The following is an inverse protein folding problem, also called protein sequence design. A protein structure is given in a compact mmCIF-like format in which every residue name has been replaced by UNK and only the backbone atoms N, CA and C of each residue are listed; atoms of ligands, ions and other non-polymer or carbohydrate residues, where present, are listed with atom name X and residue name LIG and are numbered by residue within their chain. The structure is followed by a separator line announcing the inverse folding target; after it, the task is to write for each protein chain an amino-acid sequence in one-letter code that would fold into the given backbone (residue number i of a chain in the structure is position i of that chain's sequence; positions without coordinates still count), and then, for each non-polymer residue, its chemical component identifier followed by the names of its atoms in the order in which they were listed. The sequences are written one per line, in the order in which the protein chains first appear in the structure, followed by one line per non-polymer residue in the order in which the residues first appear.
data_IF_064861538545
#
_entry.id   IF_064861538545
#
_cell.length_a   1.000
_cell.length_b   1.000
_cell.length_c   1.000
_cell.angle_alpha   90.00
_cell.angle_beta   90.00
_cell.angle_gamma   90.00
#
_symmetry.space_group_name_H-M   'P 1'
#
loop_
_entity.id
_entity.type
_entity.pdbx_description
1 polymer ?
#
# COMPACT_ATOMS: atom_id res chain seq x y z
N UNK A 1 -0.35 12.14 -16.52
CA UNK A 1 0.71 12.66 -17.22
C UNK A 1 1.67 13.97 -16.55
N UNK A 2 1.38 14.93 -16.47
CA UNK A 2 1.55 16.07 -16.12
C UNK A 2 1.43 15.90 -14.18
N UNK A 3 0.75 15.75 -13.69
CA UNK A 3 0.91 15.23 -11.95
C UNK A 3 2.46 14.25 -11.83
N UNK A 4 2.25 13.17 -12.96
CA UNK A 4 3.48 12.33 -12.77
C UNK A 4 4.82 13.24 -12.86
N UNK A 5 5.14 14.53 -13.95
CA UNK A 5 6.19 14.97 -14.09
C UNK A 5 6.31 15.64 -12.57
N UNK A 6 5.09 16.13 -11.75
CA UNK A 6 5.66 16.96 -11.04
C UNK A 6 5.56 16.57 -9.58
N UNK A 7 4.67 15.18 -9.74
CA UNK A 7 5.48 14.44 -8.84
C UNK A 7 6.82 13.56 -8.67
N UNK A 8 7.37 13.38 -9.64
CA UNK A 8 8.80 13.08 -9.65
C UNK A 8 9.86 14.35 -9.43
N UNK A 9 9.45 15.60 -9.44
CA UNK A 9 9.82 16.66 -9.50
C UNK A 9 9.72 16.55 -8.11
N UNK A 10 8.53 16.63 -7.36
CA UNK A 10 8.64 17.11 -6.02
C UNK A 10 9.23 16.02 -4.95
N UNK A 11 9.72 14.36 -5.58
CA UNK A 11 10.06 13.35 -5.20
C UNK A 11 11.69 13.48 -5.09
N UNK A 12 12.15 14.45 -5.76
CA UNK A 12 13.88 15.00 -5.63
C UNK A 12 14.57 13.76 -6.76
N UNK A 13 13.19 13.79 -7.47
CA UNK A 13 13.87 12.55 -8.91
C UNK A 13 13.89 11.30 -8.52
N UNK A 14 13.15 10.85 -7.82
CA UNK A 14 12.92 9.37 -7.35
C UNK A 14 12.80 8.20 -8.69
N UNK A 15 13.62 7.54 -8.82
CA UNK A 15 14.01 6.68 -10.19
C UNK A 15 12.76 5.87 -10.36
N UNK A 16 12.54 5.69 -9.14
CA UNK A 16 11.47 4.12 -9.02
C UNK A 16 10.22 4.61 -9.45
N UNK A 17 9.88 5.77 -9.57
CA UNK A 17 8.30 6.38 -9.82
C UNK A 17 8.39 6.10 -11.21
N UNK A 18 9.23 6.62 -11.84
CA UNK A 18 9.16 6.51 -13.54
C UNK A 18 9.75 5.12 -14.14
N UNK A 19 10.50 3.85 -13.72
CA UNK A 19 10.05 2.92 -13.77
C UNK A 19 8.62 1.61 -13.18
N UNK A 20 7.93 2.41 -12.66
CA UNK A 20 6.69 2.11 -12.18
C UNK A 20 5.54 1.42 -12.62
N UNK A 21 5.19 -0.01 -12.82
CA UNK A 21 3.63 -0.18 -13.72
C UNK A 21 3.03 1.01 -13.88
N UNK A 22 2.64 2.03 -12.90
CA UNK A 22 1.73 3.01 -13.65
C UNK A 22 2.40 4.41 -14.16
N UNK A 23 3.67 4.51 -14.29
CA UNK A 23 4.26 4.87 -15.15
C UNK A 23 4.20 4.48 -16.81
N UNK A 24 4.62 3.40 -16.80
CA UNK A 24 4.45 2.91 -17.98
C UNK A 24 2.81 2.54 -18.18
N UNK A 25 2.02 2.12 -17.81
CA UNK A 25 0.79 2.10 -17.96
C UNK A 25 -0.02 3.65 -18.47
N UNK A 26 0.32 4.49 -18.03
CA UNK A 26 0.00 5.99 -18.78
C UNK A 26 0.45 6.01 -20.02
N UNK A 27 1.76 5.80 -20.46
CA UNK A 27 2.49 5.89 -21.99
C UNK A 27 1.83 4.94 -22.75
N UNK A 28 1.27 3.84 -22.08
CA UNK A 28 0.98 2.76 -23.30
C UNK A 28 -0.44 3.33 -23.42
N UNK A 29 -1.24 3.61 -22.43
CA UNK A 29 -2.75 4.09 -22.71
C UNK A 29 -2.42 5.51 -23.76
N UNK A 30 -1.62 5.98 -22.90
CA UNK A 30 -1.84 7.83 -24.45
C UNK A 30 -1.68 6.74 -25.84
N UNK A 31 -0.23 6.05 -25.91
CA UNK A 31 -0.17 4.94 -27.05
C UNK A 31 -1.29 4.87 -27.76
N UNK A 32 -2.15 4.02 -26.95
CA UNK A 32 -3.31 2.98 -27.24
C UNK A 32 -4.55 4.48 -27.73
N UNK A 33 -4.80 5.31 -27.11
CA UNK A 33 -5.68 6.27 -27.28
C UNK A 33 -5.62 7.23 -29.09
N UNK A 34 -3.82 7.69 -29.16
CA UNK A 34 -3.66 7.78 -30.11
C UNK A 34 -3.70 7.32 -31.64
N UNK A 35 -3.47 5.77 -31.34
CA UNK A 35 -3.30 4.39 -32.40
C UNK A 35 -4.61 4.02 -32.67
N UNK A 36 -6.05 4.30 -31.67
CA UNK A 36 -7.22 3.26 -32.08
C UNK A 36 -7.56 4.49 -32.59
N UNK A 37 -7.68 5.58 -32.71
CA UNK A 37 -8.42 6.32 -34.15
C UNK A 37 -8.23 5.91 -35.59
N UNK A 38 -6.71 5.64 -35.44
CA UNK A 38 -6.20 5.54 -36.68
C UNK A 38 -6.48 4.25 -37.23
N UNK A 39 -6.55 3.13 -36.13
CA UNK A 39 -6.22 1.69 -36.93
C UNK A 39 -7.98 0.97 -36.75
N UNK A 40 -8.56 1.49 -35.68
CA UNK A 40 -9.88 0.82 -35.33
C UNK A 40 -11.28 0.87 -36.25
N UNK A 41 -10.73 1.79 -36.81
CA UNK A 41 -12.20 2.23 -37.74
C UNK A 41 -12.79 1.92 -38.56
N UNK A 42 -12.54 0.67 -38.68
CA UNK A 42 -13.30 -0.80 -39.64
C UNK A 42 -13.96 -1.90 -39.05
N UNK A 43 -13.76 -2.03 -38.12
CA UNK A 43 -14.64 -3.06 -36.90
C UNK A 43 -15.71 -3.16 -36.47
N UNK A 44 -16.47 -3.70 -36.52
CA UNK A 44 -18.04 -3.81 -35.90
C UNK A 44 -18.68 -4.39 -34.66
N UNK A 45 -17.65 -4.88 -33.80
CA UNK A 45 -17.55 -5.62 -32.63
C UNK A 45 -16.55 -4.90 -31.89
N UNK A 46 -17.86 -4.10 -30.80
CA UNK A 46 -16.69 -3.20 -30.00
C UNK A 46 -16.37 -4.62 -29.00
N UNK A 47 -16.84 -5.68 -28.31
CA UNK A 47 -16.33 -6.47 -27.35
C UNK A 47 -15.35 -6.72 -27.46
N UNK A 48 -14.74 -7.56 -28.79
CA UNK A 48 -13.63 -7.88 -29.21
C UNK A 48 -11.94 -7.02 -29.53
N UNK A 49 -12.59 -5.62 -29.14
CA UNK A 49 -12.30 -4.37 -29.74
C UNK A 49 -11.44 -4.01 -27.85
N UNK A 50 -12.11 -4.66 -27.28
CA UNK A 50 -12.19 -3.89 -25.62
C UNK A 50 -11.15 -5.21 -25.37
N UNK A 51 -11.23 -6.10 -25.94
CA UNK A 51 -10.26 -7.43 -25.30
C UNK A 51 -8.91 -6.99 -25.80
N UNK A 52 -8.84 -7.02 -27.18
CA UNK A 52 -7.39 -6.35 -27.65
C UNK A 52 -7.08 -5.24 -26.95
N UNK A 53 -7.43 -4.30 -26.73
CA UNK A 53 -6.79 -3.02 -26.04
C UNK A 53 -6.53 -2.89 -24.45
N UNK A 54 -7.36 -4.02 -24.07
CA UNK A 54 -7.20 -4.88 -22.69
C UNK A 54 -5.95 -5.12 -22.72
N UNK A 55 -5.57 -6.06 -23.48
CA UNK A 55 -4.47 -7.32 -23.96
C UNK A 55 -3.70 -6.61 -24.63
N UNK A 56 -3.65 -5.64 -25.51
CA UNK A 56 -2.41 -4.46 -25.71
C UNK A 56 -1.52 -4.28 -24.85
N UNK A 57 -2.88 -3.23 -23.67
CA UNK A 57 -2.45 -2.43 -22.47
C UNK A 57 -1.47 -3.27 -21.75
N UNK A 58 -1.97 -4.45 -21.65
CA UNK A 58 -1.53 -5.33 -20.19
C UNK A 58 0.31 -5.47 -20.70
N UNK A 59 -0.24 -6.41 -22.08
CA UNK A 59 1.29 -6.67 -22.55
C UNK A 59 2.46 -5.60 -23.08
N UNK A 60 1.63 -4.56 -23.48
CA UNK A 60 2.59 -2.92 -23.38
C UNK A 60 3.08 -2.51 -21.93
N UNK A 61 2.58 -2.34 -21.06
CA UNK A 61 2.99 -1.73 -20.25
C UNK A 61 4.37 -2.39 -18.97
N UNK A 62 3.57 -4.24 -19.41
CA UNK A 62 5.00 -4.85 -18.99
C UNK A 62 6.32 -4.71 -19.55
N UNK A 63 6.04 -4.87 -21.07
CA UNK A 63 7.26 -5.13 -21.72
C UNK A 63 7.93 -3.36 -21.81
N UNK A 64 7.54 -2.10 -21.59
CA UNK A 64 7.61 -1.40 -21.11
C UNK A 64 8.25 -1.04 -20.09
N UNK A 65 7.83 -1.63 -19.00
CA UNK A 65 8.49 -1.43 -17.68
C UNK A 65 9.55 -2.59 -18.06
N UNK A 66 9.81 -3.33 -18.49
CA UNK A 66 11.32 -4.41 -18.39
C UNK A 66 11.98 -3.60 -19.25
N UNK A 67 11.59 -3.39 -20.39
CA UNK A 67 12.81 -1.86 -21.05
C UNK A 67 12.89 -1.14 -20.14
N UNK A 68 12.20 -0.11 -19.29
CA UNK A 68 12.78 0.99 -18.82
C UNK A 68 13.51 0.73 -17.36
N UNK A 69 13.16 -0.53 -16.68
CA UNK A 69 13.63 -1.36 -15.89
C UNK A 69 15.76 -1.58 -16.15
N UNK A 70 15.46 -2.13 -17.41
CA UNK A 70 16.73 -2.21 -18.52
C UNK A 70 17.72 -1.15 -18.61
N UNK A 71 17.56 -0.34 -19.33
CA UNK A 71 17.59 1.31 -19.21
C UNK A 71 18.26 1.67 -18.27
N UNK A 72 17.41 1.55 -16.97
CA UNK A 72 17.97 2.74 -16.22
C UNK A 72 18.37 1.72 -14.80
N UNK A 73 18.92 0.24 -15.61
CA UNK A 73 19.73 -0.70 -13.94
C UNK A 73 19.06 -0.69 -12.65
N UNK A 74 17.80 -0.52 -12.92
CA UNK A 74 17.09 -0.39 -11.57
C UNK A 74 16.33 -1.93 -11.24
N UNK A 75 17.06 -2.62 -9.82
CA UNK A 75 16.91 -4.15 -10.06
C UNK A 75 15.97 -3.90 -8.74
N UNK A 76 15.48 -2.41 -8.39
CA UNK A 76 14.63 -2.84 -6.44
C UNK A 76 13.13 -3.13 -6.93
N UNK A 77 12.52 -2.89 -7.99
CA UNK A 77 11.10 -3.48 -7.43
C UNK A 77 11.36 -5.30 -7.44
N UNK A 78 12.13 -5.87 -7.54
CA UNK A 78 11.83 -7.31 -7.77
C UNK A 78 11.36 -7.90 -6.31
N UNK A 79 11.57 -6.85 -5.58
CA UNK A 79 11.69 -7.75 -3.91
C UNK A 79 9.71 -7.41 -3.71
N UNK A 80 9.25 -6.80 -4.26
CA UNK A 80 7.58 -7.15 -3.74
C UNK A 80 6.91 -7.99 -4.82
N UNK A 81 7.42 -8.49 -6.05
CA UNK A 81 6.97 -9.61 -6.17
C UNK A 81 7.92 -10.89 -5.91
N UNK A 82 8.79 -10.88 -5.45
CA UNK A 82 9.05 -11.93 -4.03
C UNK A 82 8.61 -11.74 -2.97
N UNK A 83 8.31 -11.12 -2.53
CA UNK A 83 7.31 -11.17 -1.70
C UNK A 83 5.90 -11.40 -1.81
N UNK A 84 5.11 -11.14 -2.64
CA UNK A 84 3.42 -11.96 -2.76
C UNK A 84 3.84 -13.37 -3.64
N UNK A 85 5.19 -13.81 -4.29
CA UNK A 85 5.39 -14.99 -4.48
C UNK A 85 5.87 -15.94 -3.55
N UNK A 86 6.76 -15.22 -2.11
CA UNK A 86 6.87 -16.16 -1.10
C UNK A 86 5.34 -16.16 -0.23
N UNK A 87 3.96 -15.02 -0.29
CA UNK A 87 3.16 -15.27 0.49
C UNK A 87 1.96 -16.74 0.11
N UNK A 88 2.16 -16.86 -1.79
CA UNK A 88 1.40 -17.56 -2.64
C UNK A 88 2.18 -19.17 -2.94
N UNK A 89 3.01 -18.71 -3.03
CA UNK A 89 3.97 -20.34 -3.76
C UNK A 89 5.45 -20.67 -2.89
N UNK A 90 5.43 -20.01 -1.54
CA UNK A 90 6.17 -20.54 -0.19
C UNK A 90 7.76 -19.91 -1.24
N UNK A 91 8.24 -19.07 -1.87
CA UNK A 91 9.11 -18.62 -2.24
C UNK A 91 10.39 -18.28 -0.94
N UNK A 92 11.36 -18.59 -0.60
CA UNK A 92 11.95 -18.15 0.61
C UNK A 92 13.39 -17.72 0.13
N UNK A 93 13.74 -16.34 0.31
CA UNK A 93 15.34 -15.72 0.38
C UNK A 93 15.08 -14.79 1.55
N UNK A 94 16.15 -14.40 2.07
CA UNK A 94 16.71 -13.86 3.65
C UNK A 94 16.03 -12.27 3.20
N UNK A 95 15.17 -11.39 2.52
CA UNK A 95 14.88 -10.24 1.71
C UNK A 95 13.24 -10.53 2.26
N UNK A 96 12.78 -11.75 1.49
CA UNK A 96 11.17 -12.26 1.75
C UNK A 96 10.80 -12.98 3.05
N UNK A 97 12.23 -14.11 3.76
CA UNK A 97 11.98 -14.06 5.28
C UNK A 97 11.28 -13.06 6.63
N UNK A 98 12.91 -11.63 6.20
CA UNK A 98 12.79 -10.54 7.31
C UNK A 98 11.51 -9.97 6.74
N UNK A 99 11.27 -9.84 5.86
CA UNK A 99 9.53 -9.36 5.68
C UNK A 99 8.46 -9.84 5.91
N UNK A 100 8.16 -11.14 5.93
CA UNK A 100 6.96 -11.88 5.99
C UNK A 100 7.08 -12.68 7.58
N UNK A 101 8.28 -12.66 8.37
CA UNK A 101 8.04 -12.61 9.64
C UNK A 101 7.98 -11.57 10.77
N UNK A 102 7.75 -10.56 9.65
CA UNK A 102 7.70 -9.10 10.45
C UNK A 102 5.64 -9.23 10.62
N UNK A 103 4.94 -8.92 11.71
CA UNK A 103 3.40 -8.86 11.66
C UNK A 103 2.87 -8.17 11.01
N UNK A 104 3.23 -7.35 10.65
CA UNK A 104 2.89 -6.03 9.52
C UNK A 104 2.72 -6.17 8.56
N UNK A 105 3.48 -7.44 7.86
CA UNK A 105 3.79 -8.18 6.51
C UNK A 105 2.33 -9.57 6.08
N UNK A 106 1.91 -9.45 7.67
CA UNK A 106 1.27 -10.26 7.81
C UNK A 106 -0.31 -10.67 7.15
N UNK A 107 -1.18 -11.45 6.91
CA UNK A 107 -2.65 -11.53 6.95
C UNK A 107 -3.17 -10.82 7.99
N UNK A 108 -4.47 -10.00 7.14
CA UNK A 108 -5.46 -9.20 7.93
C UNK A 108 -5.75 -10.04 9.05
N UNK A 109 -5.34 -9.25 10.63
CA UNK A 109 -5.68 -9.56 11.96
C UNK A 109 -7.32 -9.51 11.80
N UNK A 110 -7.85 -10.75 12.38
CA UNK A 110 -9.78 -10.51 12.92
C UNK A 110 -10.22 -9.85 13.58
N UNK A 111 -9.41 -9.28 14.16
CA UNK A 111 -10.06 -8.06 14.89
C UNK A 111 -10.46 -6.99 13.96
N UNK A 112 -9.73 -6.84 12.82
CA UNK A 112 -9.73 -5.26 12.31
C UNK A 112 -11.06 -5.23 11.62
N UNK A 113 -11.92 -6.84 11.22
CA UNK A 113 -12.92 -6.52 10.23
C UNK A 113 -14.37 -6.42 11.32
N UNK A 114 -13.88 -7.17 12.57
CA UNK A 114 -14.93 -6.64 13.60
C UNK A 114 -14.40 -5.50 14.08
N UNK A 115 -14.26 -4.84 13.92
CA UNK A 115 -14.27 -3.10 14.78
C UNK A 115 -14.88 -2.42 13.00
N UNK A 116 -14.42 -2.76 12.42
CA UNK A 116 -15.62 -2.17 11.34
C UNK A 116 -16.77 -2.76 11.29
N UNK A 117 -17.48 -3.81 11.87
CA UNK A 117 -18.32 -4.21 11.88
C UNK A 117 -19.03 -3.17 13.59
N UNK A 118 -18.63 -3.35 14.01
CA UNK A 118 -19.02 -2.80 15.60
C UNK A 118 -19.34 -0.99 15.48
N UNK A 119 -18.51 0.07 14.97
CA UNK A 119 -18.47 0.87 14.34
C UNK A 119 -19.63 1.01 12.76
N UNK A 120 -20.01 -0.10 12.60
CA UNK A 120 -21.04 0.29 11.41
C UNK A 120 -20.48 0.53 10.13
N UNK A 121 -19.45 0.75 9.65
CA UNK A 121 -19.10 1.42 8.97
C UNK A 121 -18.77 0.14 8.18
N UNK A 122 -18.59 -1.23 8.07
CA UNK A 122 -18.55 -2.39 7.03
C UNK A 122 -20.05 -2.60 6.71
N UNK A 123 -21.32 -2.62 7.92
CA UNK A 123 -22.40 -2.98 7.08
C UNK A 123 -22.51 -1.83 6.38
N UNK A 124 -22.58 -0.68 6.16
CA UNK A 124 -23.21 0.65 5.87
C UNK A 124 -22.36 0.64 4.26
N UNK A 125 -20.92 -0.04 4.66
CA UNK A 125 -20.50 0.34 3.27
C UNK A 125 -21.00 -0.76 1.78
N UNK A 126 -21.04 -1.91 2.51
CA UNK A 126 -21.87 -3.47 2.13
C UNK A 126 -23.10 -2.67 1.89
N UNK A 127 -23.99 -2.15 2.34
CA UNK A 127 -25.52 -1.86 2.03
C UNK A 127 -24.71 -1.20 0.28
N UNK A 128 -24.45 -0.04 0.35
CA UNK A 128 -23.90 0.94 -0.46
C UNK A 128 -23.33 0.16 -1.96
N UNK A 129 -22.58 -0.91 -2.15
CA UNK A 129 -21.63 -1.79 -2.61
C UNK A 129 -22.99 -2.56 -3.24
N UNK A 130 -23.76 -3.14 -2.60
CA UNK A 130 -24.94 -3.81 -2.85
C UNK A 130 -25.83 -3.16 -4.02
N UNK A 131 -26.16 -2.00 -3.64
CA UNK A 131 -26.99 -1.16 -3.96
C UNK A 131 -26.55 -0.95 -5.30
N UNK A 132 -24.98 -0.44 -5.18
CA UNK A 132 -24.11 -0.09 -6.66
C UNK A 132 -23.73 -1.48 -7.81
N UNK A 133 -24.09 -2.83 -6.98
CA UNK A 133 -24.34 -4.08 -7.54
C UNK A 133 -25.30 -4.19 -8.38
N UNK A 134 -26.47 -4.24 -7.79
CA UNK A 134 -28.00 -3.85 -8.01
C UNK A 134 -28.72 -2.83 -9.26
N UNK A 135 -27.66 -1.48 -9.10
CA UNK A 135 -27.38 -0.45 -10.08
C UNK A 135 -26.71 -1.24 -11.82
N UNK A 136 -25.88 -1.54 -11.11
CA UNK A 136 -25.29 -2.14 -12.76
C UNK A 136 -25.86 -3.58 -13.09
N UNK A 137 -26.23 -4.26 -12.24
CA UNK A 137 -27.28 -5.61 -13.37
C UNK A 137 -28.49 -4.99 -14.20
N UNK A 138 -29.14 -4.06 -13.35
CA UNK A 138 -30.80 -3.33 -13.83
C UNK A 138 -30.23 -2.91 -15.42
N UNK A 139 -29.11 -1.87 -15.26
CA UNK A 139 -28.92 -1.53 -16.09
C UNK A 139 -28.36 -1.92 -17.77
N UNK A 140 -27.39 -2.88 -17.37
CA UNK A 140 -27.21 -3.58 -18.47
C UNK A 140 -27.99 -4.73 -19.02
N UNK A 141 -29.26 -5.63 -18.33
CA UNK A 141 -30.32 -5.48 -18.81
C UNK A 141 -30.80 -4.90 -19.69
N UNK A 142 -31.30 -3.26 -19.22
CA UNK A 142 -31.88 -2.12 -19.66
C UNK A 142 -30.93 -1.97 -21.65
N UNK A 143 -30.12 -1.79 -20.83
CA UNK A 143 -28.67 -1.65 -22.27
C UNK A 143 -29.23 -2.12 -23.44
N UNK A 144 -29.97 -3.33 -23.84
CA UNK A 144 -30.23 -4.08 -25.48
C UNK A 144 -31.52 -2.98 -25.43
N UNK A 145 -32.01 -1.62 -24.84
CA UNK A 145 -32.98 -0.59 -25.65
C UNK A 145 -32.62 0.75 -25.73
N UNK A 146 -32.03 1.61 -26.86
CA UNK A 146 -32.71 2.58 -26.83
C UNK A 146 -32.20 4.14 -26.37
N UNK A 147 -31.27 4.96 -27.39
CA UNK A 147 -31.64 6.17 -27.79
C UNK A 147 -30.70 7.19 -27.11
N UNK A 148 -30.17 7.71 -27.31
CA UNK A 148 -28.90 8.98 -27.47
C UNK A 148 -29.64 9.98 -27.18
N UNK A 149 -29.89 11.07 -25.69
CA UNK A 149 -30.53 12.22 -25.86
C UNK A 149 -29.64 13.22 -24.48
N UNK A 150 -29.19 14.24 -24.60
CA UNK A 150 -28.17 15.03 -24.10
C UNK A 150 -27.85 14.81 -22.25
N UNK A 151 -28.94 14.60 -21.71
CA UNK A 151 -29.02 14.50 -20.10
C UNK A 151 -28.52 13.34 -19.54
N UNK A 152 -28.22 12.55 -20.38
CA UNK A 152 -27.64 11.49 -20.17
C UNK A 152 -25.93 11.39 -19.59
N UNK A 153 -25.36 12.26 -19.98
CA UNK A 153 -23.54 12.41 -20.01
C UNK A 153 -23.26 12.22 -18.55
N UNK A 154 -24.45 13.13 -18.10
CA UNK A 154 -23.71 13.31 -16.25
C UNK A 154 -24.26 12.12 -15.54
N UNK A 155 -25.37 11.30 -15.87
CA UNK A 155 -24.97 9.93 -15.52
C UNK A 155 -24.77 8.87 -15.55
N UNK A 156 -24.13 8.98 -16.43
CA UNK A 156 -23.34 7.85 -17.48
C UNK A 156 -21.86 8.05 -16.64
N UNK A 157 -21.28 9.40 -16.52
CA UNK A 157 -19.99 9.89 -15.85
C UNK A 157 -20.21 9.05 -14.36
N UNK A 158 -21.40 9.52 -13.98
CA UNK A 158 -21.74 9.44 -12.67
C UNK A 158 -21.32 7.85 -12.52
N UNK A 159 -22.58 7.25 -13.27
CA UNK A 159 -22.02 5.80 -12.88
C UNK A 159 -20.93 4.87 -13.24
N UNK A 160 -20.01 5.46 -14.17
CA UNK A 160 -19.22 5.19 -14.56
C UNK A 160 -17.76 5.26 -13.17
N UNK A 161 -17.77 6.64 -12.59
CA UNK A 161 -17.39 7.28 -10.93
C UNK A 161 -17.78 5.10 -10.14
N UNK A 162 -19.11 5.35 -10.01
CA UNK A 162 -19.17 4.25 -8.77
C UNK A 162 -18.88 3.25 -9.04
N UNK A 163 -18.65 2.66 -10.41
CA UNK A 163 -18.10 1.26 -10.88
C UNK A 163 -16.20 2.15 -10.34
N UNK A 164 -15.99 2.53 -10.76
CA UNK A 164 -14.59 2.91 -10.23
C UNK A 164 -14.20 2.49 -9.20
N UNK A 165 -14.96 3.31 -8.19
CA UNK A 165 -14.30 3.65 -7.02
C UNK A 165 -15.18 1.98 -5.78
N UNK A 166 -16.16 1.30 -6.59
CA UNK A 166 -16.15 -0.05 -6.51
C UNK A 166 -15.12 -1.48 -6.21
N UNK A 167 -14.69 -0.97 -7.86
CA UNK A 167 -13.50 -1.76 -8.33
C UNK A 167 -12.07 -1.57 -7.28
N UNK A 168 -12.26 0.00 -7.31
CA UNK A 168 -10.88 0.55 -5.84
C UNK A 168 -11.28 -0.21 -4.87
N UNK A 169 -12.53 -0.12 -4.25
CA UNK A 169 -12.80 -1.07 -3.18
C UNK A 169 -11.99 -2.79 -2.75
N UNK A 170 -12.22 -3.39 -4.12
CA UNK A 170 -12.33 -4.50 -4.37
C UNK A 170 -10.73 -4.74 -3.98
N UNK A 171 -10.04 -3.74 -5.12
CA UNK A 171 -8.46 -3.91 -4.73
C UNK A 171 -7.88 -3.49 -3.72
N UNK A 172 -8.24 -2.70 -2.34
CA UNK A 172 -7.88 -2.47 -2.06
C UNK A 172 -7.94 -3.45 -0.72
N UNK A 173 -9.17 -3.99 -0.77
CA UNK A 173 -9.85 -4.89 -0.03
C UNK A 173 -9.11 -6.49 0.41
N UNK A 174 -8.60 -6.40 -1.22
CA UNK A 174 -7.79 -7.98 -0.86
C UNK A 174 -6.35 -7.42 -1.09
N UNK A 175 -5.52 -6.34 -1.58
CA UNK A 175 -4.50 -6.05 -0.91
C UNK A 175 -4.43 -5.84 0.86
N UNK A 176 -5.16 -5.06 1.44
CA UNK A 176 -5.61 -5.54 3.17
C UNK A 176 -5.40 -6.41 3.49
N UNK A 177 -6.22 -7.26 2.87
CA UNK A 177 -6.17 -8.64 3.36
C UNK A 177 -5.18 -9.45 3.37
N UNK A 178 -3.95 -9.38 2.05
CA UNK A 178 -2.76 -10.09 2.09
C UNK A 178 -1.52 -9.28 3.02
N UNK A 179 -1.80 -7.90 3.12
CA UNK A 179 -0.49 -7.23 4.28
C UNK A 179 -1.52 -6.30 4.93
N UNK A 180 -1.37 -6.35 6.10
CA UNK A 180 -1.84 -5.69 7.19
C UNK A 180 -1.78 -4.66 7.56
N UNK A 181 -0.46 -3.63 6.79
CA UNK A 181 -0.16 -2.44 6.91
C UNK A 181 -1.07 -1.79 5.90
N UNK A 182 -1.36 -1.98 4.53
CA UNK A 182 -2.26 -1.87 3.60
C UNK A 182 -3.84 -1.34 4.03
N UNK A 183 -4.16 -2.02 5.29
CA UNK A 183 -5.54 -1.61 5.90
C UNK A 183 -5.49 0.01 6.26
N UNK A 184 -4.31 0.45 6.03
CA UNK A 184 -4.07 2.32 5.95
C UNK A 184 -4.98 2.76 4.50
N UNK A 185 -5.12 2.28 3.07
CA UNK A 185 -5.27 2.52 2.35
C UNK A 185 -7.02 1.60 1.79
N UNK A 186 -7.29 0.83 2.75
CA UNK A 186 -8.71 0.91 2.73
C UNK A 186 -9.61 1.54 3.62
N UNK A 187 -9.23 1.63 4.66
CA UNK A 187 -10.03 2.88 5.80
C UNK A 187 -10.60 3.90 4.92
N UNK A 188 -9.84 4.64 4.79
CA UNK A 188 -9.98 5.81 3.99
C UNK A 188 -11.24 5.52 3.22
N UNK A 189 -11.08 5.03 1.94
CA UNK A 189 -11.78 4.52 0.58
C UNK A 189 -13.13 3.75 1.49
N UNK A 190 -13.44 3.33 2.38
CA UNK A 190 -14.85 2.60 3.15
C UNK A 190 -15.31 4.35 3.55
N UNK A 191 -14.60 5.13 4.66
CA UNK A 191 -15.65 5.65 4.61
C UNK A 191 -15.79 7.00 3.61
N UNK A 192 -15.26 7.16 2.48
CA UNK A 192 -15.66 7.91 1.41
C UNK A 192 -16.80 7.36 0.74
N UNK A 193 -16.95 5.45 0.44
CA UNK A 193 -18.07 4.74 0.01
C UNK A 193 -18.93 4.94 1.19
N UNK A 194 -18.91 4.95 2.34
CA UNK A 194 -19.87 5.31 3.08
C UNK A 194 -20.34 6.17 3.06
N UNK A 195 -19.63 7.36 2.58
CA UNK A 195 -19.93 8.69 2.82
C UNK A 195 -21.75 9.00 1.38
N UNK A 196 -21.33 7.80 0.12
CA UNK A 196 -22.10 7.66 -0.52
C UNK A 196 -24.00 7.29 -0.24
N UNK A 197 -23.85 6.66 1.19
CA UNK A 197 -25.14 6.52 2.05
C UNK A 197 -26.21 7.85 1.34
N UNK A 198 -25.43 9.29 1.97
CA UNK A 198 -26.35 10.68 1.63
C UNK A 198 -26.61 10.72 0.20
N UNK A 199 -25.91 10.37 -0.53
CA UNK A 199 -26.17 10.63 -1.93
C UNK A 199 -27.79 9.92 -2.48
N UNK A 200 -28.43 11.45 -2.90
CA UNK A 200 -30.10 11.26 -3.25
C UNK A 200 -30.38 10.53 -4.95
N UNK A 201 -29.05 10.18 -5.71
CA UNK A 201 -29.07 9.61 -7.08
C UNK A 201 -28.88 7.91 -6.74
N UNK A 202 -28.00 7.50 -6.00
CA UNK A 202 -28.20 5.76 -5.28
C UNK A 202 -29.75 5.43 -4.45
N UNK A 203 -30.36 6.56 -3.05
CA UNK A 203 -31.20 6.33 -2.07
C UNK A 203 -32.28 7.05 -2.53
N UNK A 204 -32.41 7.79 -4.01
CA UNK A 204 -33.88 8.57 -3.60
C UNK A 204 -34.79 7.80 -3.78
N UNK A 205 -35.27 6.33 -3.73
CA UNK A 205 -36.05 5.57 -3.34
C UNK A 205 -36.96 5.48 -2.07
N UNK A 206 -35.38 5.73 -1.43
CA UNK A 206 -35.31 5.54 -0.03
C UNK A 206 -35.89 7.11 0.94
N UNK A 207 -35.46 7.73 0.42
CA UNK A 207 -35.30 9.66 0.67
C UNK A 207 -37.11 9.96 -0.07
N UNK A 208 -37.84 9.39 -0.44
CA UNK A 208 -39.23 9.34 -0.96
C UNK A 208 -40.05 8.52 0.20
N UNK A 209 -39.65 7.98 0.98
CA UNK A 209 -40.40 7.47 2.47
C UNK A 209 -40.11 8.12 3.50
N UNK A 210 -38.51 8.31 3.75
CA UNK A 210 -37.90 8.95 4.83
C UNK A 210 -37.23 10.25 4.55
N UNK A 211 -37.30 10.87 5.19
CA UNK A 211 -36.74 12.37 5.28
C UNK A 211 -35.04 12.10 5.61
N UNK A 212 -34.47 12.73 4.41
CA UNK A 212 -33.30 11.95 4.41
C UNK A 212 -31.89 12.70 5.74
N UNK A 213 -32.54 13.85 6.07
CA UNK A 213 -31.89 14.18 7.55
C UNK A 213 -32.14 13.45 8.47
N UNK A 214 -33.25 13.08 8.62
CA UNK A 214 -33.42 12.00 9.63
C UNK A 214 -32.50 10.35 9.68
N UNK A 215 -32.51 10.32 8.65
CA UNK A 215 -31.71 8.97 8.05
C UNK A 215 -30.46 8.84 8.27
N UNK A 216 -29.75 10.17 7.49
CA UNK A 216 -28.57 10.63 7.96
C UNK A 216 -28.02 10.71 9.38
N UNK A 217 -29.05 11.43 10.13
CA UNK A 217 -28.62 11.92 11.90
C UNK A 217 -28.56 10.73 12.40
N UNK A 218 -29.54 9.46 12.31
CA UNK A 218 -29.82 8.38 13.18
C UNK A 218 -28.61 7.09 12.94
N UNK A 219 -27.93 6.95 11.50
CA UNK A 219 -27.12 6.88 11.27
C UNK A 219 -25.26 7.09 11.90
N UNK A 220 -25.54 8.75 11.88
CA UNK A 220 -24.31 9.14 12.27
C UNK A 220 -24.07 9.22 14.14
N UNK A 221 -25.46 9.35 14.13
CA UNK A 221 -26.19 8.93 15.50
C UNK A 221 -25.40 7.57 16.25
N UNK A 222 -25.31 6.84 15.49
CA UNK A 222 -25.32 5.26 15.79
C UNK A 222 -23.75 4.93 15.98
N UNK A 223 -22.79 5.53 14.56
CA UNK A 223 -21.81 5.21 14.51
C UNK A 223 -21.20 6.60 15.46
N UNK A 224 -21.38 6.94 16.09
CA UNK A 224 -20.62 8.19 17.26
C UNK A 224 -20.58 7.35 18.55
N UNK A 225 -21.71 6.27 18.31
CA UNK A 225 -21.41 5.74 19.82
C UNK A 225 -20.46 5.01 20.34
N UNK A 226 -19.70 4.28 19.63
CA UNK A 226 -18.89 3.39 19.28
C UNK A 226 -17.54 4.34 18.93
N UNK A 227 -17.37 5.05 17.83
CA UNK A 227 -16.51 5.51 17.27
C UNK A 227 -15.93 6.97 18.60
N UNK A 228 -16.80 7.51 19.55
CA UNK A 228 -16.35 8.03 20.82
C UNK A 228 -15.64 7.55 21.58
N UNK A 229 -16.39 5.89 22.12
CA UNK A 229 -15.38 5.05 22.81
C UNK A 229 -14.08 4.55 22.54
N UNK A 230 -14.31 4.19 21.13
CA UNK A 230 -12.91 4.11 20.80
C UNK A 230 -11.57 5.38 20.74
N UNK A 231 -12.00 6.90 20.11
CA UNK A 231 -11.52 7.71 20.20
C UNK A 231 -11.50 8.10 21.68
N UNK A 232 -11.69 7.52 22.98
CA UNK A 232 -10.96 8.09 23.97
C UNK A 232 -10.83 6.89 24.70
N UNK A 233 -10.25 6.19 23.96
CA UNK A 233 -9.27 4.81 24.38
C UNK A 233 -8.32 5.23 24.17
N UNK A 234 -8.05 5.88 22.67
CA UNK A 234 -6.61 6.17 21.55
C UNK A 234 -5.91 7.31 22.77
N UNK A 235 -7.26 8.25 22.73
CA UNK A 235 -6.59 9.74 23.32
C UNK A 235 -6.57 9.45 24.98
N UNK A 236 -6.51 8.38 25.55
CA UNK A 236 -6.07 7.86 26.91
C UNK A 236 -4.97 7.60 26.59
N UNK A 237 -4.08 7.03 25.65
CA UNK A 237 -3.14 6.62 25.32
C UNK A 237 -1.99 7.89 25.00
N UNK A 238 -2.22 8.45 26.17
CA UNK A 238 -1.44 9.31 26.09
C UNK A 238 0.03 9.19 26.85
N UNK A 239 1.27 8.58 26.02
CA UNK A 239 2.65 8.10 26.44
C UNK A 239 3.18 8.45 25.10
N UNK A 240 4.50 9.32 25.83
CA UNK A 240 5.79 8.78 24.95
C UNK A 240 6.51 7.35 25.11
N UNK A 241 6.87 7.72 23.85
CA UNK A 241 7.67 5.97 23.68
C UNK A 241 8.92 5.89 25.02
N UNK A 242 8.74 5.45 26.07
CA UNK A 242 9.85 5.60 27.14
C UNK A 242 10.34 4.13 26.59
N UNK A 243 11.89 3.64 26.20
CA UNK A 243 12.22 2.92 26.57
C UNK A 243 13.57 3.28 27.42
N UNK A 244 13.93 3.23 28.65
CA UNK A 244 14.98 3.07 29.42
C UNK A 244 16.09 2.75 29.18
N UNK A 245 16.37 1.43 28.74
CA UNK A 245 17.39 0.53 28.03
C UNK A 245 17.82 1.07 26.75
N UNK A 246 16.99 1.50 25.87
CA UNK A 246 17.55 2.19 24.81
C UNK A 246 17.80 4.23 25.43
N UNK A 247 17.39 4.61 25.66
CA UNK A 247 17.76 5.80 25.95
C UNK A 247 19.35 5.47 26.98
N UNK A 248 19.33 5.13 27.48
CA UNK A 248 20.72 4.80 28.36
C UNK A 248 21.96 4.67 27.30
N UNK A 249 21.32 3.66 26.68
CA UNK A 249 22.39 3.17 25.25
C UNK A 249 22.75 4.41 24.63
N UNK A 250 21.36 5.30 24.09
CA UNK A 250 21.94 6.30 23.47
C UNK A 250 22.61 7.28 24.09
N UNK A 251 22.41 7.73 25.19
CA UNK A 251 23.52 8.66 26.43
C UNK A 251 24.60 8.20 26.48
N UNK A 252 24.85 6.94 26.44
CA UNK A 252 26.64 6.30 26.19
C UNK A 252 26.89 6.02 25.49
N UNK A 253 26.43 6.17 23.99
CA UNK A 253 27.28 6.45 22.60
C UNK A 253 26.87 7.84 22.37
N UNK A 254 26.44 9.14 23.15
CA UNK A 254 26.53 10.73 23.33
C UNK A 254 28.35 10.69 23.59
N UNK A 255 28.27 9.90 24.93
CA UNK A 255 29.26 10.26 26.03
C UNK A 255 30.44 9.64 26.29
N UNK A 256 30.58 8.81 25.26
CA UNK A 256 31.35 7.47 24.94
C UNK A 256 32.32 7.03 24.07
N UNK A 257 31.77 7.63 22.95
CA UNK A 257 32.10 7.18 21.36
C UNK A 257 32.37 8.15 20.91
N UNK A 258 33.55 8.25 19.83
CA UNK A 258 33.81 9.34 19.08
C UNK A 258 32.69 9.65 18.29
N UNK A 259 32.44 10.83 17.66
CA UNK A 259 31.84 11.33 16.75
C UNK A 259 31.88 10.71 14.91
N UNK A 260 32.98 10.17 14.66
CA UNK A 260 32.90 9.62 13.52
C UNK A 260 32.98 7.94 13.55
N UNK A 261 32.18 7.70 14.73
CA UNK A 261 32.11 6.08 15.11
C UNK A 261 31.05 5.51 14.37
N UNK A 262 31.17 4.23 13.92
CA UNK A 262 30.16 3.84 13.17
C UNK A 262 29.38 2.72 13.48
N UNK A 263 28.25 2.84 13.91
CA UNK A 263 27.56 1.72 14.47
C UNK A 263 26.94 1.42 13.17
N UNK A 264 26.62 -1.00 13.89
CA UNK A 264 25.54 -1.46 13.15
C UNK A 264 24.59 -1.86 14.05
N UNK A 265 23.49 -2.93 13.84
CA UNK A 265 22.64 -3.80 14.58
C UNK A 265 21.26 -3.37 13.48
N UNK A 266 20.15 -4.00 14.51
CA UNK A 266 18.97 -3.99 13.81
C UNK A 266 18.72 -2.56 13.89
N UNK A 267 17.59 -2.37 12.70
CA UNK A 267 17.66 -1.12 11.45
C UNK A 267 16.28 -0.10 12.67
N UNK A 268 15.44 -1.06 13.30
CA UNK A 268 14.67 0.67 14.11
C UNK A 268 16.03 0.88 15.24
N UNK A 269 16.86 0.19 15.80
CA UNK A 269 17.52 0.39 16.54
C UNK A 269 18.92 1.63 15.88
N UNK A 270 19.15 1.31 15.01
CA UNK A 270 20.13 2.38 13.63
C UNK A 270 19.24 3.59 13.65
N UNK A 271 18.05 3.65 13.39
CA UNK A 271 17.43 4.56 13.43
C UNK A 271 17.37 5.95 14.10
N UNK A 272 16.98 4.78 15.81
CA UNK A 272 17.39 5.68 16.84
C UNK A 272 18.65 6.55 16.94
N UNK A 273 19.95 5.61 17.00
CA UNK A 273 21.16 5.96 17.04
C UNK A 273 21.07 7.37 15.95
N UNK A 274 20.96 7.24 14.60
CA UNK A 274 20.96 7.90 13.83
C UNK A 274 21.06 9.51 14.07
N UNK A 275 19.21 9.32 14.54
CA UNK A 275 18.40 10.45 15.15
C UNK A 275 18.80 11.34 16.20
N UNK A 276 18.84 10.53 17.11
CA UNK A 276 19.68 10.66 19.07
C UNK A 276 20.90 11.28 18.43
N UNK A 277 22.00 10.45 18.23
CA UNK A 277 23.28 10.79 18.24
C UNK A 277 24.33 11.21 17.29
N UNK A 278 23.12 11.69 15.79
CA UNK A 278 23.80 11.47 14.83
C UNK A 278 25.59 11.12 14.62
N UNK A 279 25.94 9.95 15.09
CA UNK A 279 26.67 9.21 14.05
C UNK A 279 26.36 8.02 13.39
N UNK A 280 27.55 7.52 12.45
CA UNK A 280 27.49 7.38 11.20
C UNK A 280 27.17 5.90 11.56
N UNK A 281 25.73 5.70 10.58
CA UNK A 281 25.09 4.04 10.59
C UNK A 281 25.36 3.45 9.25
N UNK A 282 25.69 2.22 9.15
CA UNK A 282 25.61 0.88 8.23
C UNK A 282 24.76 0.31 7.71
N UNK A 283 22.98 0.01 8.39
CA UNK A 283 22.05 -0.43 8.11
C UNK A 283 21.04 0.83 8.43
N UNK A 284 20.82 1.28 7.80
CA UNK A 284 19.49 2.09 7.37
C UNK A 284 18.16 1.21 6.98
N UNK A 285 17.07 1.53 7.45
CA UNK A 285 15.44 1.25 7.21
C UNK A 285 15.25 1.37 5.90
N UNK A 286 15.76 1.30 4.70
CA UNK A 286 15.85 1.84 3.44
C UNK A 286 15.64 0.43 2.58
N UNK A 287 14.64 0.10 2.18
CA UNK A 287 14.86 -1.50 1.55
C UNK A 287 14.75 -1.36 -0.05
N UNK A 288 14.59 -0.53 -0.77
CA UNK A 288 14.06 0.11 -2.26
C UNK A 288 15.71 -0.59 -2.68
N UNK A 289 16.96 0.53 -2.02
CA UNK A 289 17.95 -0.03 -2.85
C UNK A 289 18.22 -1.14 -2.53
N UNK A 290 18.98 -1.75 -3.83
CA UNK A 290 19.77 -2.99 -3.43
C UNK A 290 21.19 -3.30 -2.71
N UNK A 291 21.89 -2.10 -2.84
CA UNK A 291 23.11 -1.92 -2.07
C UNK A 291 22.76 -2.02 -1.01
N UNK A 292 21.88 -1.32 -0.06
CA UNK A 292 21.50 -1.22 1.22
C UNK A 292 20.94 -2.61 1.74
N UNK A 293 19.93 -3.20 0.82
CA UNK A 293 19.36 -5.01 1.41
C UNK A 293 20.87 -5.68 1.60
N UNK A 294 22.02 -5.64 0.53
CA UNK A 294 22.99 -6.27 0.62
C UNK A 294 23.75 -6.57 2.19
N UNK A 295 24.08 -5.26 2.17
CA UNK A 295 24.78 -4.71 3.63
C UNK A 295 23.90 -5.37 5.00
N UNK A 296 22.50 -4.57 5.09
CA UNK A 296 21.84 -5.52 5.67
C UNK A 296 21.83 -6.90 5.98
N UNK A 297 21.87 -7.57 4.90
CA UNK A 297 22.26 -9.12 4.87
C UNK A 297 23.20 -9.20 5.57
N UNK A 298 24.43 -8.66 5.68
CA UNK A 298 25.90 -8.65 6.32
C UNK A 298 25.70 -8.40 7.69
N UNK A 299 24.98 -7.24 8.15
CA UNK A 299 24.72 -7.33 9.37
C UNK A 299 23.53 -8.09 10.25
N UNK A 300 22.85 -8.57 9.85
CA UNK A 300 22.28 -9.30 10.19
C UNK A 300 22.30 -10.79 10.16
N UNK A 301 23.89 -10.93 9.46
CA UNK A 301 24.58 -12.35 9.74
C UNK A 301 25.06 -12.36 10.80
N UNK A 302 25.29 -11.84 11.62
CA UNK A 302 25.57 -11.58 13.62
C UNK A 302 24.62 -13.01 14.47
N UNK A 303 23.30 -12.85 13.90
CA UNK A 303 22.20 -13.60 14.23
C UNK A 303 22.07 -15.06 13.78
N UNK A 304 23.08 -15.25 12.66
CA UNK A 304 22.74 -16.46 11.97
C UNK A 304 24.05 -17.49 12.76
N UNK A 305 24.23 -18.84 12.18
CA UNK A 305 24.85 -19.76 12.65
C UNK A 305 26.08 -19.50 12.05
N UNK A 306 26.56 -19.01 11.26
CA UNK A 306 27.61 -18.58 10.52
C UNK A 306 28.87 -17.98 11.54
N UNK A 307 30.05 -18.97 11.21
CA UNK A 307 31.62 -18.41 12.35
C UNK A 307 31.36 -17.26 13.04
N UNK A 308 31.46 -16.66 13.94
CA UNK A 308 31.99 -15.41 14.09
C UNK A 308 32.89 -14.58 13.51
N UNK A 309 34.09 -15.66 13.05
CA UNK A 309 35.44 -15.39 12.44
C UNK A 309 34.80 -14.49 11.02
N UNK A 310 33.95 -15.16 10.20
CA UNK A 310 33.56 -14.78 8.93
C UNK A 310 32.75 -13.27 9.22
N UNK A 311 31.71 -13.23 9.97
CA UNK A 311 30.84 -12.43 10.45
C UNK A 311 31.58 -10.60 10.72
N UNK A 312 32.85 -11.05 11.38
CA UNK A 312 33.97 -9.98 12.34
C UNK A 312 34.48 -9.34 10.79
N UNK A 313 34.75 -10.24 9.97
CA UNK A 313 35.48 -10.13 8.61
C UNK A 313 34.94 -8.92 7.82
N UNK A 314 33.64 -9.24 7.48
CA UNK A 314 32.41 -8.73 6.72
C UNK A 314 31.96 -7.66 7.67
N UNK A 315 32.05 -7.49 8.48
CA UNK A 315 31.25 -6.09 9.27
C UNK A 315 32.89 -5.23 9.77
N UNK A 316 33.87 -5.51 9.66
CA UNK A 316 34.90 -4.62 9.64
C UNK A 316 35.32 -4.07 7.98
N UNK A 317 35.15 -4.98 7.04
CA UNK A 317 34.75 -4.92 5.59
C UNK A 317 33.82 -3.15 5.13
N UNK A 318 32.88 -3.35 6.00
CA UNK A 318 31.95 -2.47 5.93
C UNK A 318 31.98 -1.44 6.91
N UNK A 319 33.30 -1.18 7.58
CA UNK A 319 34.06 0.16 8.87
C UNK A 319 33.45 0.21 9.76
N UNK A 320 32.27 -0.99 10.17
CA UNK A 320 32.03 -1.17 11.29
C UNK A 320 32.87 -0.58 12.79
N UNK A 321 32.86 0.16 13.83
CA UNK A 321 33.45 -0.01 14.89
C UNK A 321 32.52 -0.89 16.08
N UNK A 322 31.40 -0.22 16.43
CA UNK A 322 30.56 -0.38 17.11
C UNK A 322 29.24 -1.46 16.77
N UNK A 323 28.89 -2.50 17.24
CA UNK A 323 27.75 -3.68 16.92
C UNK A 323 27.00 -3.76 17.91
N UNK A 324 25.49 -3.25 17.77
CA UNK A 324 24.69 -3.20 19.11
C UNK A 324 23.86 -4.69 18.99
N UNK A 325 24.05 -5.58 19.79
CA UNK A 325 23.25 -6.53 19.89
C UNK A 325 22.13 -6.54 20.50
N UNK A 326 21.24 -6.88 19.78
CA UNK A 326 19.80 -6.96 20.54
C UNK A 326 19.68 -9.06 21.00
N UNK A 327 19.51 -9.13 22.11
CA UNK A 327 19.03 -10.48 22.63
C UNK A 327 17.65 -11.09 22.08
N UNK A 328 16.58 -10.03 21.78
CA UNK A 328 15.59 -10.46 21.12
C UNK A 328 15.65 -11.13 20.03
N UNK A 329 16.51 -10.87 19.09
CA UNK A 329 16.81 -11.65 18.01
C UNK A 329 17.66 -12.83 17.73
N UNK A 330 18.36 -12.92 19.08
CA UNK A 330 19.14 -13.44 19.23
C UNK A 330 18.80 -15.21 19.82
N UNK A 331 17.33 -14.72 20.77
CA UNK A 331 17.15 -15.48 22.14
C UNK A 331 15.42 -16.00 21.28
N UNK A 332 15.00 -15.33 20.57
CA UNK A 332 13.60 -15.71 20.34
C UNK A 332 13.45 -16.77 19.52
N UNK A 333 12.73 -17.71 19.71
CA UNK A 333 12.77 -19.16 19.18
C UNK A 333 11.21 -19.01 18.90
N UNK A 334 10.65 -18.04 18.21
CA UNK A 334 9.23 -18.02 17.34
C UNK A 334 9.09 -19.14 16.86
N UNK A 335 7.79 -20.15 17.72
CA UNK A 335 7.42 -21.56 16.87
C UNK A 335 6.58 -20.91 15.74
#
# INVERSE_FOLDING_TARGET
QVSLVVCFILMFGNSMLLTSYYAASLVVIWGILELSPKVLKGSRREVYLWVIEGCAWLFGTVTLKYLTSLVLGIADDAHIGNILKSKFIGYKDFDTLMYTCAAEFDFMEKETPVRYTKTLLLPVVLVVFGVIIKRCTFKTEMSMQICFCVVDVFGYLFFFQLVYHALQLLAYSVLAILIMRLKLFLTPHLCVMASLVCSKQLFGWLFCKIQPKTLVFAILALMAIEGSANLQTQWNIMGEFSNLPQEELLEWIKVSTRQDAVFAGAMPTMASVKLSTLRPIVNHPHYEDAGLRARTKVVYSMYSRKPAKEVKRELIKLGVNYYILEESLCVSRKK
#
